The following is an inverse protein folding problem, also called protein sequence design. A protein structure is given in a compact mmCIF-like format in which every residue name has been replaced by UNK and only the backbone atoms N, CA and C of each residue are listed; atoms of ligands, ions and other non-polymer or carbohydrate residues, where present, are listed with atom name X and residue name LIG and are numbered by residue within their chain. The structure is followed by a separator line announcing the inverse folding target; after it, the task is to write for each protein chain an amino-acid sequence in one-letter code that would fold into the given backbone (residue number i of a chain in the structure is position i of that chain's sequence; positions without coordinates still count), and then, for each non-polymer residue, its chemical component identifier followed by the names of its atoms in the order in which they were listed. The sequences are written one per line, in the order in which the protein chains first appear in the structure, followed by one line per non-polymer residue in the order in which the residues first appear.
data_IF_382297384278
#
_entry.id   IF_382297384278
#
_cell.length_a   1.000
_cell.length_b   1.000
_cell.length_c   1.000
_cell.angle_alpha   90.00
_cell.angle_beta   90.00
_cell.angle_gamma   90.00
#
_symmetry.space_group_name_H-M   'P 1'
#
loop_
_entity.id
_entity.type
_entity.pdbx_description
1 polymer ?
#
# COMPACT_ATOMS: atom_id res chain seq x y z
N UNK A 1 4.91 -3.07 19.15
CA UNK A 1 3.58 -2.94 18.75
C UNK A 1 2.69 -4.12 18.52
N UNK A 2 1.66 -4.58 18.59
CA UNK A 2 0.70 -5.76 19.15
C UNK A 2 0.60 -6.03 17.33
N UNK A 3 1.63 -6.57 16.71
CA UNK A 3 0.79 -7.18 15.51
C UNK A 3 -0.35 -8.09 15.27
N UNK A 4 -0.88 -9.43 16.05
CA UNK A 4 -1.14 -9.96 15.93
C UNK A 4 -3.07 -9.15 16.34
N UNK A 5 -3.25 -8.29 17.15
CA UNK A 5 -4.32 -7.89 17.22
C UNK A 5 -5.05 -6.57 15.98
N UNK A 6 -3.91 -6.51 15.40
CA UNK A 6 -4.08 -5.72 13.48
C UNK A 6 -4.42 -6.99 12.95
N UNK A 7 -3.83 -7.95 12.92
CA UNK A 7 -4.25 -8.75 11.95
C UNK A 7 -5.63 -9.22 12.52
N UNK A 8 -5.83 -9.60 13.61
CA UNK A 8 -7.54 -10.34 14.27
C UNK A 8 -8.32 -8.58 13.82
N UNK A 9 -8.17 -7.71 14.09
CA UNK A 9 -8.79 -6.79 13.71
C UNK A 9 -9.14 -6.21 11.94
N UNK A 10 -8.23 -6.76 10.77
CA UNK A 10 -8.16 -6.22 9.96
C UNK A 10 -9.07 -7.88 9.17
N UNK A 11 -8.87 -8.57 9.73
CA UNK A 11 -9.88 -10.11 9.56
C UNK A 11 -11.16 -9.69 10.09
N UNK A 12 -11.21 -9.25 11.08
CA UNK A 12 -12.95 -8.76 11.64
C UNK A 12 -13.40 -7.83 10.47
N UNK A 13 -12.64 -7.12 9.89
CA UNK A 13 -13.40 -5.96 9.04
C UNK A 13 -13.46 -6.86 7.50
N UNK A 14 -12.93 -8.09 7.63
CA UNK A 14 -13.26 -8.87 6.05
C UNK A 14 -11.71 -8.54 5.26
N UNK A 15 -10.65 -8.04 5.28
CA UNK A 15 -9.56 -8.14 4.76
C UNK A 15 -8.88 -9.50 4.71
N UNK A 16 -8.13 -10.10 3.72
CA UNK A 16 -7.83 -11.74 3.76
C UNK A 16 -6.11 -11.20 3.86
N UNK A 17 -5.97 -11.15 5.18
CA UNK A 17 -4.38 -11.14 5.69
C UNK A 17 -4.32 -11.97 6.88
N UNK A 18 -2.62 -12.25 6.50
CA UNK A 18 -1.60 -13.23 7.62
C UNK A 18 -0.71 -12.32 8.19
N UNK A 19 0.40 -13.32 8.72
CA UNK A 19 1.45 -12.76 8.91
C UNK A 19 2.01 -13.65 7.68
N UNK A 20 3.45 -12.75 7.85
CA UNK A 20 4.52 -13.35 6.65
C UNK A 20 5.93 -12.96 6.90
N UNK A 21 6.76 -13.65 6.33
CA UNK A 21 8.20 -13.19 5.90
C UNK A 21 8.75 -12.73 4.90
N UNK A 22 8.98 -11.72 4.47
CA UNK A 22 9.61 -11.08 3.41
C UNK A 22 10.74 -10.87 3.56
N UNK A 23 11.92 -11.07 2.64
CA UNK A 23 13.29 -10.55 3.13
C UNK A 23 13.88 -10.42 4.72
N UNK A 24 13.67 -11.84 4.88
CA UNK A 24 13.90 -12.05 6.22
C UNK A 24 13.21 -11.28 7.74
N UNK A 25 12.30 -10.71 7.38
CA UNK A 25 11.70 -9.60 8.05
C UNK A 25 10.39 -10.25 8.26
N UNK A 26 9.64 -10.18 9.49
CA UNK A 26 7.79 -10.28 9.82
C UNK A 26 7.20 -9.12 8.96
N UNK A 27 6.04 -9.71 8.64
CA UNK A 27 5.51 -8.68 7.60
C UNK A 27 4.13 -9.25 7.31
N UNK A 28 3.51 -8.34 7.62
CA UNK A 28 1.50 -8.85 7.38
C UNK A 28 1.35 -8.60 5.81
N UNK A 29 1.10 -9.71 5.03
CA UNK A 29 1.06 -9.73 4.15
C UNK A 29 -1.28 -9.65 3.84
N UNK A 30 -1.53 -8.84 3.15
CA UNK A 30 -3.02 -8.40 2.61
C UNK A 30 -3.21 -8.92 1.39
N UNK A 31 -3.94 -9.85 0.71
CA UNK A 31 -4.75 -10.44 -0.53
C UNK A 31 -5.44 -9.63 -1.14
N UNK A 32 -5.98 -9.01 -1.86
CA UNK A 32 -6.95 -8.43 -2.26
C UNK A 32 -7.14 -8.60 -4.31
N UNK A 33 -8.09 -8.74 -4.70
CA UNK A 33 -8.56 -8.66 -5.30
C UNK A 33 -9.16 -7.75 -6.47
N UNK A 34 -8.57 -6.88 -7.59
CA UNK A 34 -9.26 -6.05 -7.86
C UNK A 34 -9.17 -5.65 -9.04
N UNK A 35 -10.92 -6.29 -10.01
CA UNK A 35 -11.20 -5.96 -11.41
C UNK A 35 -10.17 -7.85 -11.43
N UNK A 36 -9.77 -8.17 -12.13
CA UNK A 36 -8.94 -9.45 -12.92
C UNK A 36 -7.78 -9.36 -12.49
N UNK A 37 -7.04 -8.76 -11.74
CA UNK A 37 -5.70 -8.84 -10.89
C UNK A 37 -6.02 -9.50 -9.72
N UNK A 38 -5.35 -10.58 -9.10
CA UNK A 38 -4.99 -10.51 -7.62
C UNK A 38 -3.65 -9.79 -7.10
N UNK A 39 -3.63 -8.77 -6.12
CA UNK A 39 -2.62 -8.34 -5.67
C UNK A 39 -2.77 -8.81 -4.44
N UNK A 40 -1.10 -8.63 -3.61
CA UNK A 40 -0.43 -8.69 -2.32
C UNK A 40 0.17 -7.37 -1.95
N UNK A 41 -0.60 -7.07 -0.69
CA UNK A 41 -0.26 -5.34 0.06
C UNK A 41 0.63 -6.49 1.11
N UNK A 42 2.13 -5.57 1.38
CA UNK A 42 2.86 -6.46 2.34
C UNK A 42 3.25 -4.96 3.60
N UNK A 43 3.09 -5.22 4.46
CA UNK A 43 3.96 -4.22 5.56
C UNK A 43 4.58 -4.81 6.62
N UNK A 44 5.95 -4.56 6.49
CA UNK A 44 7.37 -4.60 7.66
C UNK A 44 6.89 -4.22 9.18
N UNK A 45 6.77 -5.41 9.96
CA UNK A 45 6.34 -4.90 11.37
C UNK A 45 7.52 -4.04 11.72
N UNK A 46 6.99 -3.20 12.47
CA UNK A 46 7.35 -1.83 13.14
C UNK A 46 7.30 -1.61 14.64
N UNK A 47 8.20 -1.28 15.29
CA UNK A 47 7.85 -1.08 16.89
C UNK A 47 7.07 -0.46 17.37
N UNK A 48 6.76 1.17 16.57
CA UNK A 48 5.88 1.70 17.08
C UNK A 48 5.35 2.80 15.55
N UNK A 49 4.05 3.21 15.49
CA UNK A 49 3.53 4.26 14.16
C UNK A 49 4.20 5.46 14.70
N UNK A 50 5.04 5.89 13.67
CA UNK A 50 5.64 7.19 13.93
C UNK A 50 5.18 8.01 12.91
N UNK A 51 4.46 7.14 11.76
CA UNK A 51 3.31 7.95 10.10
C UNK A 51 2.24 7.05 10.04
N UNK A 52 1.68 7.44 9.16
CA UNK A 52 0.09 6.40 8.70
C UNK A 52 1.33 5.36 8.19
N UNK A 53 0.56 3.94 8.03
CA UNK A 53 1.46 2.47 7.82
C UNK A 53 1.39 2.16 6.45
N UNK A 54 2.92 2.35 5.99
CA UNK A 54 2.98 1.97 4.57
C UNK A 54 2.99 0.28 3.96
N UNK A 55 1.94 0.76 3.04
CA UNK A 55 1.98 -0.87 2.39
C UNK A 55 2.69 -0.89 1.06
N UNK A 56 3.63 -1.72 0.58
CA UNK A 56 4.06 -1.83 -0.50
C UNK A 56 4.05 -3.51 -1.51
N UNK A 57 3.31 -2.83 -3.01
CA UNK A 57 3.06 -3.95 -3.77
C UNK A 57 4.47 -5.09 -3.88
N UNK A 58 3.49 -5.93 -3.73
CA UNK A 58 4.62 -7.15 -4.49
C UNK A 58 4.50 -7.62 -5.63
N UNK A 59 5.70 -8.38 -6.06
CA UNK A 59 5.34 -8.56 -7.26
C UNK A 59 5.19 -7.43 -8.59
N UNK A 60 5.72 -6.34 -8.21
CA UNK A 60 4.91 -5.07 -9.19
C UNK A 60 5.26 -5.50 -10.66
N UNK A 61 6.03 -6.55 -11.16
CA UNK A 61 6.17 -6.54 -12.49
C UNK A 61 4.93 -7.48 -13.24
N UNK A 62 3.95 -7.99 -12.47
CA UNK A 62 3.12 -8.68 -12.62
C UNK A 62 1.96 -7.63 -13.45
N UNK A 63 2.13 -6.52 -12.99
CA UNK A 63 1.38 -5.41 -13.33
C UNK A 63 1.51 -3.97 -14.29
N UNK A 64 0.86 -3.29 -15.08
CA UNK A 64 1.09 -2.79 -15.73
C UNK A 64 2.13 -1.38 -14.88
N UNK A 65 2.51 -0.61 -15.89
CA UNK A 65 3.01 0.28 -14.66
C UNK A 65 2.11 1.44 -14.21
N UNK A 66 1.90 1.33 -12.59
CA UNK A 66 1.12 2.23 -12.34
C UNK A 66 1.63 3.28 -11.76
N UNK A 67 0.70 4.23 -11.89
CA UNK A 67 0.80 5.80 -11.08
C UNK A 67 1.22 5.70 -9.62
N UNK A 68 1.91 6.63 -9.09
CA UNK A 68 1.60 6.65 -7.64
C UNK A 68 2.72 5.37 -6.65
N UNK A 69 3.44 4.26 -8.01
CA UNK A 69 4.60 3.59 -7.30
C UNK A 69 5.79 3.94 -7.44
N UNK A 70 6.76 3.71 -6.64
CA UNK A 70 8.29 3.54 -6.86
C UNK A 70 8.39 1.69 -6.83
N UNK A 71 9.17 1.09 -8.14
CA UNK A 71 9.63 -0.26 -8.02
C UNK A 71 10.99 0.09 -7.37
N UNK A 72 11.01 -0.99 -7.09
CA UNK A 72 12.47 -1.79 -6.14
C UNK A 72 12.67 -2.87 -6.64
N UNK A 73 13.10 -2.94 -7.48
CA UNK A 73 13.51 -4.48 -8.54
C UNK A 73 14.27 -5.73 -7.74
N UNK A 74 15.31 -5.09 -7.17
CA UNK A 74 15.99 -5.91 -6.35
C UNK A 74 15.40 -6.63 -4.83
N UNK A 75 14.32 -6.24 -4.57
CA UNK A 75 13.69 -6.80 -4.12
C UNK A 75 12.03 -7.43 -4.53
N UNK A 76 11.64 -7.33 -5.56
CA UNK A 76 10.51 -7.31 -6.00
C UNK A 76 9.27 -6.66 -5.60
N UNK A 77 9.55 -5.45 -5.41
CA UNK A 77 8.13 -4.62 -4.11
C UNK A 77 8.50 -3.84 -5.03
N UNK A 78 7.05 -2.57 -4.96
CA UNK A 78 6.75 -1.12 -5.13
C UNK A 78 6.54 -0.53 -3.73
N UNK A 79 6.95 0.30 -3.75
CA UNK A 79 5.96 1.58 -2.90
C UNK A 79 5.12 1.97 -3.23
N UNK A 80 4.25 2.84 -2.74
CA UNK A 80 2.82 2.96 -3.00
C UNK A 80 2.90 4.82 -2.54
N UNK A 81 2.29 5.43 -3.28
CA UNK A 81 2.50 6.88 -2.32
C UNK A 81 1.01 7.41 -2.59
N UNK A 82 0.21 7.19 -1.07
CA UNK A 82 -0.99 7.34 -0.93
C UNK A 82 -1.34 8.49 -0.35
N UNK A 83 -0.93 9.66 -1.57
CA UNK A 83 -0.43 11.25 -1.26
C UNK A 83 -1.29 12.18 -0.46
N UNK A 84 -0.98 12.36 0.79
CA UNK A 84 -1.94 13.36 1.88
C UNK A 84 -2.09 14.58 1.43
N UNK A 85 -3.01 14.89 0.44
CA UNK A 85 -3.82 16.03 0.19
C UNK A 85 -4.08 16.64 1.63
N UNK A 86 -4.78 15.94 2.87
CA UNK A 86 -5.35 16.41 3.88
C UNK A 86 -4.40 15.89 5.15
N UNK A 87 -3.98 16.87 6.04
CA UNK A 87 -2.90 16.28 7.52
C UNK A 87 -3.99 15.39 7.70
N UNK A 88 -3.87 13.80 7.90
CA UNK A 88 -4.59 12.99 8.03
C UNK A 88 -4.15 12.49 9.80
N UNK A 89 -4.91 13.21 11.02
CA UNK A 89 -4.80 12.67 12.10
C UNK A 89 -4.68 11.48 11.98
N UNK A 90 -3.75 10.99 12.64
CA UNK A 90 -3.64 9.18 12.88
C UNK A 90 -3.74 9.29 14.32
N UNK A 91 -4.67 8.61 14.28
CA UNK A 91 -4.96 8.33 16.06
C UNK A 91 -3.80 7.41 16.24
N UNK A 92 -2.65 7.85 16.85
CA UNK A 92 -1.61 6.81 17.23
C UNK A 92 -1.21 5.88 18.25
N UNK A 93 -2.84 6.29 19.56
CA UNK A 93 -3.30 5.28 20.39
C UNK A 93 -3.88 4.64 19.68
N UNK A 94 -4.73 4.31 18.68
CA UNK A 94 -5.30 3.67 18.07
C UNK A 94 -4.75 2.64 17.01
N UNK A 95 -3.31 1.56 16.94
CA UNK A 95 -2.86 1.31 15.64
C UNK A 95 -3.67 0.07 14.90
N UNK A 96 -4.89 -0.20 15.53
CA UNK A 96 -5.82 -0.89 14.50
C UNK A 96 -6.16 -0.06 13.57
N UNK A 97 -7.26 0.83 13.98
CA UNK A 97 -7.62 2.06 12.89
C UNK A 97 -6.79 2.67 12.19
N UNK A 98 -6.01 2.88 12.60
CA UNK A 98 -4.68 3.79 11.31
C UNK A 98 -4.24 2.56 10.18
N UNK A 99 -4.15 1.25 11.09
CA UNK A 99 -3.74 0.18 9.67
C UNK A 99 -4.65 -0.11 8.51
N UNK A 100 -6.37 -0.01 9.38
CA UNK A 100 -7.30 -0.63 8.13
C UNK A 100 -7.45 0.81 7.55
N UNK A 101 -7.37 2.03 8.26
CA UNK A 101 -7.11 3.35 7.22
C UNK A 101 -6.58 3.58 5.98
N UNK A 102 -5.22 2.89 6.29
CA UNK A 102 -4.16 3.30 5.33
C UNK A 102 -4.81 2.06 4.45
N UNK A 103 -4.46 1.04 4.55
CA UNK A 103 -4.69 -0.44 3.95
C UNK A 103 -6.36 0.23 2.93
N UNK A 104 -7.21 0.59 3.40
CA UNK A 104 -8.07 1.33 2.47
C UNK A 104 -7.49 2.50 1.56
N UNK A 105 -7.35 3.33 2.09
CA UNK A 105 -6.17 4.22 0.94
C UNK A 105 -5.49 3.50 -0.14
N UNK A 106 -4.80 2.75 0.07
CA UNK A 106 -3.64 1.77 -1.20
C UNK A 106 -4.69 0.84 -1.45
N UNK A 107 -5.75 0.23 -1.31
CA UNK A 107 -6.47 -0.53 -2.04
C UNK A 107 -7.51 0.70 -2.95
N UNK A 108 -8.21 1.43 -2.34
CA UNK A 108 -8.69 2.38 -3.33
C UNK A 108 -7.79 3.03 -3.95
N UNK A 109 -6.49 3.71 -3.81
CA UNK A 109 -5.33 3.92 -4.90
C UNK A 109 -5.32 3.08 -6.06
N UNK A 110 -4.81 1.25 -5.77
CA UNK A 110 -4.53 0.71 -6.75
C UNK A 110 -5.99 0.10 -7.49
N UNK A 111 -7.07 0.18 -6.84
CA UNK A 111 -8.22 -0.10 -7.37
C UNK A 111 -8.39 0.51 -9.00
N UNK A 112 -8.42 2.35 -9.07
CA UNK A 112 -8.60 3.65 -9.65
C UNK A 112 -7.09 2.94 -10.82
N UNK A 113 -5.90 2.75 -10.38
CA UNK A 113 -5.02 3.19 -10.88
C UNK A 113 -4.81 1.46 -11.99
N UNK A 114 -5.17 0.01 -11.46
CA UNK A 114 -6.02 -0.98 -12.28
C UNK A 114 -6.99 -1.21 -13.09
N UNK A 115 -8.22 -0.13 -12.48
CA UNK A 115 -9.40 -0.62 -13.39
C UNK A 115 -9.76 0.85 -14.33
N UNK A 116 -9.13 1.87 -14.15
CA UNK A 116 -9.03 3.00 -15.27
C UNK A 116 -7.86 3.16 -15.67
N UNK A 117 -7.63 2.59 -17.24
CA UNK A 117 -6.00 2.66 -17.08
C UNK A 117 -5.68 5.03 -18.29
N UNK A 118 -7.16 5.02 -18.70
CA UNK A 118 -7.04 6.03 -18.39
C UNK A 118 -6.04 7.08 -17.96
N UNK A 119 -7.03 7.49 -16.18
CA UNK A 119 -6.37 7.43 -15.66
C UNK A 119 -5.31 7.29 -14.94
N UNK A 120 -4.97 6.05 -14.57
CA UNK A 120 -3.87 5.90 -14.52
C UNK A 120 -2.37 6.68 -15.15
N UNK A 121 -2.62 6.48 -16.50
CA UNK A 121 -1.92 7.14 -17.83
C UNK A 121 -2.47 8.57 -17.18
N UNK A 122 -3.24 9.68 -17.13
CA UNK A 122 -2.59 10.68 -16.94
C UNK A 122 -2.22 10.96 -15.92
N UNK A 123 -2.15 9.97 -14.77
CA UNK A 123 -1.64 10.82 -13.01
C UNK A 123 -0.22 9.68 -13.56
N UNK A 124 0.41 8.90 -14.34
CA UNK A 124 1.87 8.54 -14.58
C UNK A 124 2.38 10.44 -15.68
N UNK A 125 1.66 11.03 -16.20
CA UNK A 125 1.92 11.93 -16.88
C UNK A 125 2.34 12.87 -16.14
N UNK A 126 1.08 13.21 -15.27
CA UNK A 126 1.60 14.21 -14.04
C UNK A 126 3.15 14.14 -13.43
N UNK A 127 2.96 12.85 -12.67
CA UNK A 127 4.31 12.33 -12.53
C UNK A 127 5.68 12.46 -13.06
N UNK A 128 5.41 12.42 -14.07
CA UNK A 128 7.00 12.47 -15.02
C UNK A 128 6.76 14.06 -15.09
N UNK A 129 6.10 14.76 -15.82
CA UNK A 129 6.15 15.99 -15.67
C UNK A 129 6.36 16.96 -14.40
N UNK A 130 5.90 16.55 -13.32
CA UNK A 130 6.55 17.01 -12.09
C UNK A 130 7.93 17.07 -11.99
N UNK A 131 8.60 15.34 -12.13
CA UNK A 131 10.02 15.36 -11.56
C UNK A 131 10.84 15.67 -12.55
N UNK A 132 10.09 16.47 -14.11
CA UNK A 132 10.97 17.01 -14.87
C UNK A 132 10.87 18.59 -14.56
N UNK A 133 9.61 19.40 -14.22
CA UNK A 133 9.72 20.76 -13.81
C UNK A 133 10.69 21.14 -12.23
N UNK A 134 10.90 20.08 -11.70
CA UNK A 134 11.62 19.98 -10.68
C UNK A 134 12.81 20.15 -10.52
N UNK A 135 13.73 20.09 -11.87
CA UNK A 135 15.20 20.62 -11.80
C UNK A 135 15.72 21.88 -11.90
#
# INVERSE_FOLDING_TARGET
MNYQLIIQHLQSCGYSVSAANVLARNTIEVNVTIGSYTITLIHFEVEEITSMPSFYLKDPQQFPRLAHTLSFNDYNLASICVNVTDSVSVNYEVPTLAFEDSLKKHIELLTKCLTDPVENKKELLREFLASWYSE
#
